data_IF_269946417748
#
_entry.id   IF_269946417748
#
_cell.length_a   1.000
_cell.length_b   1.000
_cell.length_c   1.000
_cell.angle_alpha   90.00
_cell.angle_beta   90.00
_cell.angle_gamma   90.00
#
_symmetry.space_group_name_H-M   'P 1'
#
loop_
_entity.id
_entity.type
_entity.pdbx_description
1 polymer ?
#
# COMPACT_ATOMS: atom_id res chain seq x y z
N UNK A 1 7.27 -15.14 -16.85
CA UNK A 1 6.74 -16.09 -16.94
C UNK A 1 7.80 -16.52 -15.27
N UNK A 2 8.56 -18.15 -16.14
CA UNK A 2 9.58 -18.23 -15.24
C UNK A 2 11.03 -17.23 -15.36
N UNK A 3 10.78 -16.75 -16.65
CA UNK A 3 12.56 -15.93 -16.56
C UNK A 3 12.20 -14.83 -15.57
N UNK A 4 10.78 -14.32 -15.44
CA UNK A 4 10.67 -13.04 -14.35
C UNK A 4 10.66 -13.83 -12.66
N UNK A 5 9.97 -14.89 -12.75
CA UNK A 5 10.10 -15.13 -11.27
C UNK A 5 11.42 -15.35 -10.63
N UNK A 6 12.57 -15.86 -11.32
CA UNK A 6 14.08 -16.15 -11.01
C UNK A 6 14.41 -14.49 -10.76
N UNK A 7 14.37 -13.69 -11.68
CA UNK A 7 14.92 -12.34 -11.39
C UNK A 7 13.93 -11.16 -10.34
N UNK A 8 12.76 -11.52 -10.00
CA UNK A 8 12.31 -10.79 -8.63
C UNK A 8 12.93 -10.73 -7.83
N UNK A 9 12.90 -12.22 -6.77
CA UNK A 9 13.44 -12.20 -5.93
C UNK A 9 15.05 -11.23 -5.94
N UNK A 10 16.17 -11.59 -6.55
CA UNK A 10 17.16 -10.96 -6.94
C UNK A 10 17.53 -9.56 -6.68
N UNK A 11 16.54 -8.74 -8.01
CA UNK A 11 16.11 -7.71 -7.83
C UNK A 11 15.66 -6.82 -6.47
N UNK A 12 14.35 -7.19 -6.24
CA UNK A 12 13.86 -7.32 -4.61
C UNK A 12 14.83 -7.01 -3.69
N UNK A 13 16.02 -8.08 -3.48
CA UNK A 13 16.77 -7.75 -2.01
C UNK A 13 17.50 -6.74 -2.87
N UNK A 14 18.24 -6.32 -3.63
CA UNK A 14 18.80 -5.14 -3.91
C UNK A 14 17.76 -3.42 -4.10
N UNK A 15 16.63 -3.99 -4.16
CA UNK A 15 15.91 -2.31 -3.70
C UNK A 15 15.69 -2.35 -3.24
N UNK A 16 15.08 -2.84 -1.77
CA UNK A 16 15.76 -2.43 -0.48
C UNK A 16 16.34 -1.35 0.27
N UNK A 17 17.63 -1.35 -0.38
CA UNK A 17 18.59 -0.23 0.10
C UNK A 17 17.96 1.00 -0.79
N UNK A 18 17.13 1.21 -1.68
CA UNK A 18 17.10 2.07 -2.88
C UNK A 18 16.11 3.14 -1.92
N UNK A 19 15.02 2.79 -1.18
CA UNK A 19 14.01 3.26 -0.22
C UNK A 19 14.02 3.26 1.02
N UNK A 20 15.81 2.60 1.53
CA UNK A 20 15.81 2.47 2.69
C UNK A 20 14.40 2.32 3.79
N UNK A 21 13.61 1.34 3.26
CA UNK A 21 12.29 0.74 3.69
C UNK A 21 11.09 1.55 4.45
N UNK A 22 11.27 2.47 3.52
CA UNK A 22 10.12 3.70 3.73
C UNK A 22 9.03 3.03 2.64
N UNK A 23 8.89 1.90 2.01
CA UNK A 23 7.94 1.50 0.98
C UNK A 23 7.90 -0.05 1.65
N UNK A 24 6.83 -0.19 1.33
CA UNK A 24 6.38 -2.06 2.26
C UNK A 24 6.07 -2.53 0.84
N UNK A 25 6.32 -2.32 -0.25
CA UNK A 25 5.89 -2.81 -1.18
C UNK A 25 7.16 -3.21 -2.37
N UNK A 26 8.18 -3.51 -2.28
CA UNK A 26 9.07 -3.55 -2.81
C UNK A 26 9.48 -4.20 -3.49
N UNK A 27 8.86 -5.81 -3.69
CA UNK A 27 8.41 -6.70 -5.11
C UNK A 27 7.77 -5.78 -6.20
N UNK A 28 6.36 -4.55 -5.69
CA UNK A 28 6.17 -4.34 -6.54
C UNK A 28 7.11 -3.18 -7.59
N UNK A 29 7.98 -2.61 -6.88
CA UNK A 29 8.64 -1.98 -7.58
C UNK A 29 9.82 -3.04 -8.37
N UNK A 30 10.10 -3.98 -7.93
CA UNK A 30 11.16 -4.84 -9.13
C UNK A 30 10.00 -5.37 -9.73
N UNK A 31 8.77 -5.71 -10.12
CA UNK A 31 7.81 -6.28 -10.84
C UNK A 31 7.74 -4.97 -11.73
N UNK A 32 8.03 -3.51 -11.68
CA UNK A 32 7.66 -2.60 -12.20
C UNK A 32 8.82 -2.32 -13.16
N UNK A 33 9.72 -2.56 -12.83
CA UNK A 33 11.43 -2.43 -13.12
C UNK A 33 11.73 -3.14 -14.46
N UNK A 34 11.03 -4.54 -14.47
CA UNK A 34 11.10 -4.97 -15.33
C UNK A 34 9.97 -5.19 -16.39
N UNK A 35 9.03 -4.69 -15.99
CA UNK A 35 7.90 -4.75 -16.71
C UNK A 35 8.09 -3.23 -17.80
N UNK A 36 8.86 -2.21 -17.14
CA UNK A 36 9.29 -0.78 -17.85
C UNK A 36 10.51 -1.50 -18.97
N UNK A 37 11.41 -2.56 -18.38
CA UNK A 37 12.61 -3.19 -19.28
C UNK A 37 11.63 -3.65 -20.52
N UNK A 38 11.26 -4.21 -20.06
CA UNK A 38 10.24 -5.33 -21.03
C UNK A 38 9.53 -4.38 -22.24
N UNK A 39 8.31 -3.58 -21.59
CA UNK A 39 7.90 -3.12 -22.37
C UNK A 39 8.43 -1.99 -23.45
N UNK A 40 10.01 -1.12 -22.67
CA UNK A 40 10.49 -0.84 -23.60
C UNK A 40 11.15 -1.34 -24.85
N UNK A 41 11.89 -2.48 -24.87
CA UNK A 41 12.07 -3.24 -25.52
C UNK A 41 11.30 -3.30 -26.73
N UNK A 42 10.23 -4.39 -26.31
CA UNK A 42 8.98 -4.33 -27.43
C UNK A 42 8.37 -3.05 -27.92
N UNK A 43 8.39 -1.27 -27.42
CA UNK A 43 7.90 -0.27 -28.27
C UNK A 43 9.00 -0.10 -29.53
N UNK A 44 10.75 -0.40 -29.12
CA UNK A 44 11.63 -0.45 -29.38
C UNK A 44 11.05 -1.11 -30.96
N UNK A 45 10.57 -2.20 -31.10
CA UNK A 45 10.39 -3.06 -32.09
C UNK A 45 9.21 -2.59 -33.02
N UNK A 46 8.48 -1.29 -32.50
CA UNK A 46 7.20 -0.95 -32.69
C UNK A 46 5.88 -1.97 -32.02
N UNK A 47 6.34 -2.78 -31.21
CA UNK A 47 4.98 -3.60 -30.64
C UNK A 47 4.65 -2.48 -29.08
N UNK A 48 3.61 -1.77 -29.36
CA UNK A 48 2.93 -1.25 -28.23
C UNK A 48 1.57 -1.66 -27.91
N UNK A 49 1.44 -1.72 -26.86
CA UNK A 49 0.11 -1.83 -26.22
C UNK A 49 -0.41 -0.58 -26.10
N UNK A 50 -1.76 -0.28 -26.26
CA UNK A 50 -3.21 0.80 -25.42
C UNK A 50 -2.99 0.51 -24.05
N UNK A 51 -4.01 1.17 -23.71
CA UNK A 51 -4.59 1.39 -22.21
C UNK A 51 -6.12 0.35 -22.94
N UNK A 52 -5.33 -0.99 -22.06
CA UNK A 52 -6.42 -2.15 -21.40
C UNK A 52 -7.70 -1.82 -20.99
N UNK A 53 -8.96 -1.56 -21.74
CA UNK A 53 -10.12 -1.43 -21.05
C UNK A 53 -10.77 -2.83 -20.25
N UNK A 54 -11.23 -2.06 -19.09
CA UNK A 54 -11.72 -3.22 -18.15
C UNK A 54 -13.14 -2.99 -18.12
N UNK A 55 -13.60 -4.33 -18.35
CA UNK A 55 -14.84 -5.07 -18.28
C UNK A 55 -15.59 -5.28 -16.99
N UNK A 56 -16.38 -3.85 -16.14
CA UNK A 56 -16.75 -4.19 -15.18
C UNK A 56 -18.05 -5.17 -15.05
N UNK A 57 -18.12 -6.44 -14.51
CA UNK A 57 -19.23 -7.26 -13.88
C UNK A 57 -19.99 -6.16 -12.96
N UNK A 58 -21.17 -6.35 -13.30
CA UNK A 58 -22.16 -5.22 -12.59
C UNK A 58 -22.79 -5.72 -11.47
N UNK A 59 -23.43 -5.53 -10.72
CA UNK A 59 -24.20 -6.36 -9.76
C UNK A 59 -24.05 -6.97 -8.86
N UNK A 60 -22.26 -7.15 -8.37
CA UNK A 60 -21.96 -7.70 -7.60
C UNK A 60 -21.37 -7.08 -5.95
N UNK A 61 -21.67 -5.80 -6.06
CA UNK A 61 -21.49 -4.76 -5.00
C UNK A 61 -21.51 -5.41 -4.02
N UNK A 62 -23.00 -5.13 -3.64
CA UNK A 62 -23.59 -5.82 -2.16
C UNK A 62 -23.07 -7.14 -1.94
N UNK A 63 -22.76 -8.56 -2.77
CA UNK A 63 -22.41 -9.71 -2.34
C UNK A 63 -20.76 -9.92 -2.07
N UNK A 64 -20.20 -8.96 -2.88
CA UNK A 64 -18.51 -8.54 -2.57
C UNK A 64 -18.50 -7.58 -1.47
N UNK A 65 -19.77 -7.17 -0.79
CA UNK A 65 -19.37 -6.10 0.79
C UNK A 65 -19.65 -7.15 1.59
N UNK A 66 -21.00 -8.06 1.48
CA UNK A 66 -21.32 -8.86 2.82
C UNK A 66 -19.97 -9.97 2.83
N UNK A 67 -19.60 -10.30 1.77
CA UNK A 67 -18.27 -11.53 1.77
C UNK A 67 -16.94 -10.61 2.56
N UNK A 68 -16.28 -9.52 2.30
CA UNK A 68 -15.52 -9.13 2.61
C UNK A 68 -15.63 -8.68 4.09
N UNK A 69 -16.62 -7.96 4.40
CA UNK A 69 -17.52 -7.65 6.11
C UNK A 69 -17.46 -8.91 6.46
N UNK A 70 -17.52 -10.25 6.31
CA UNK A 70 -17.90 -11.13 7.08
C UNK A 70 -16.69 -11.43 7.16
N UNK A 71 -15.54 -11.57 6.50
CA UNK A 71 -14.03 -11.93 6.38
C UNK A 71 -13.40 -11.12 7.71
N UNK A 72 -13.24 -9.84 7.34
CA UNK A 72 -12.77 -8.81 8.47
C UNK A 72 -13.31 -9.30 9.60
N UNK A 73 -14.93 -9.41 10.10
CA UNK A 73 -15.56 -9.76 11.01
C UNK A 73 -14.94 -10.98 11.49
N UNK A 74 -14.82 -12.19 10.79
CA UNK A 74 -13.44 -13.40 11.30
C UNK A 74 -12.77 -13.13 11.51
N UNK A 75 -11.97 -12.43 10.79
CA UNK A 75 -10.30 -12.03 11.31
C UNK A 75 -10.31 -11.25 12.61
N UNK A 76 -11.08 -10.37 12.76
CA UNK A 76 -11.23 -9.56 14.20
C UNK A 76 -11.82 -10.16 15.50
N UNK A 77 -12.90 -11.80 14.90
CA UNK A 77 -13.06 -12.30 16.22
C UNK A 77 -11.76 -13.49 16.41
N UNK A 78 -11.34 -13.53 15.64
CA UNK A 78 -10.10 -14.56 15.87
C UNK A 78 -8.69 -13.69 16.53
N UNK A 79 -8.47 -12.45 16.09
CA UNK A 79 -7.65 -12.02 16.60
C UNK A 79 -7.92 -11.52 18.16
N UNK A 80 -9.31 -11.34 18.36
CA UNK A 80 -9.94 -11.23 20.37
C UNK A 80 -9.74 -12.16 20.22
N UNK A 81 -10.46 -13.31 20.12
CA UNK A 81 -9.80 -14.56 21.22
C UNK A 81 -8.41 -14.64 21.27
N UNK A 82 -7.41 -14.79 20.33
CA UNK A 82 -6.44 -15.01 20.84
C UNK A 82 -5.40 -13.52 21.44
N UNK A 83 -6.17 -12.86 21.96
CA UNK A 83 -5.47 -11.98 23.14
C UNK A 83 -6.32 -11.32 24.14
N UNK A 84 -5.40 -12.24 25.25
CA UNK A 84 -6.05 -11.66 26.97
C UNK A 84 -5.73 -10.23 27.14
N UNK A 85 -5.27 -9.46 26.23
CA UNK A 85 -4.84 -8.07 26.83
C UNK A 85 -4.65 -7.04 25.45
N UNK A 86 -5.72 -7.37 24.82
CA UNK A 86 -5.85 -7.01 23.07
C UNK A 86 -5.65 -5.24 23.01
N UNK A 87 -6.60 -4.43 24.25
CA UNK A 87 -6.58 -2.96 23.69
C UNK A 87 -5.48 -2.66 24.70
N UNK A 88 -4.12 -2.66 25.33
CA UNK A 88 -2.78 -2.76 25.47
C UNK A 88 -1.69 -2.85 24.51
N UNK A 89 -1.95 -4.14 23.86
CA UNK A 89 -1.01 -4.72 23.02
C UNK A 89 -1.35 -3.57 20.94
N UNK A 90 -2.38 -3.47 20.96
CA UNK A 90 -3.29 -2.93 20.13
C UNK A 90 -2.20 -0.86 20.38
N UNK A 91 -2.35 -0.55 22.01
CA UNK A 91 -2.11 1.12 21.94
C UNK A 91 -0.46 0.55 21.44
N UNK A 92 0.04 -0.36 22.29
CA UNK A 92 1.78 -0.80 21.46
C UNK A 92 2.20 -0.22 19.79
N UNK A 93 1.27 -1.35 19.24
CA UNK A 93 1.18 -1.56 18.12
C UNK A 93 1.06 -0.51 17.16
N UNK A 94 0.12 0.56 17.57
CA UNK A 94 -0.61 1.55 16.86
C UNK A 94 0.81 2.71 16.86
N UNK A 95 1.82 2.41 17.71
CA UNK A 95 2.87 3.74 17.78
C UNK A 95 4.05 3.08 17.21
N UNK A 96 3.83 2.05 16.85
CA UNK A 96 5.08 1.89 16.17
C UNK A 96 5.22 2.62 15.03
N UNK A 97 6.81 2.75 14.40
CA UNK A 97 6.74 3.55 13.32
C UNK A 97 6.69 2.89 11.45
N UNK A 98 6.72 1.13 11.96
CA UNK A 98 6.44 0.53 10.66
C UNK A 98 7.38 0.61 9.59
N UNK A 99 8.85 1.05 9.98
CA UNK A 99 9.75 1.38 9.12
C UNK A 99 10.06 -0.26 9.13
N UNK A 100 10.57 -0.60 7.45
CA UNK A 100 11.18 -2.16 7.54
C UNK A 100 10.44 -3.11 7.29
N UNK A 101 10.52 -4.48 7.09
CA UNK A 101 9.45 -5.90 6.52
C UNK A 101 9.34 -6.28 8.57
N UNK A 102 8.92 -5.45 9.17
CA UNK A 102 9.12 -6.36 10.66
C UNK A 102 7.88 -7.03 10.78
N UNK A 103 7.93 -8.17 11.40
CA UNK A 103 6.80 -8.95 11.08
C UNK A 103 6.00 -8.55 12.63
N UNK A 104 4.97 -7.80 12.37
CA UNK A 104 4.20 -7.78 13.66
C UNK A 104 3.70 -8.74 14.69
N UNK A 105 3.57 -9.95 13.93
CA UNK A 105 3.07 -11.31 14.66
C UNK A 105 4.40 -11.34 15.83
N UNK A 106 5.45 -11.63 15.05
CA UNK A 106 6.71 -11.75 16.53
C UNK A 106 6.79 -10.73 17.62
N UNK A 107 6.53 -9.42 17.18
CA UNK A 107 6.71 -8.48 18.19
C UNK A 107 5.63 -7.90 18.87
N UNK A 108 4.23 -8.04 18.69
CA UNK A 108 2.93 -7.86 19.32
C UNK A 108 2.15 -9.05 19.94
N UNK A 109 2.54 -10.26 19.50
CA UNK A 109 1.88 -11.57 19.17
C UNK A 109 0.54 -11.90 17.86
N UNK A 110 -0.27 -12.60 17.64
CA UNK A 110 -0.87 -12.88 16.83
C UNK A 110 -1.82 -12.54 16.90
N UNK A 111 -2.91 -12.50 17.71
CA UNK A 111 -4.02 -11.87 18.19
C UNK A 111 -4.05 -10.48 17.86
N UNK A 112 -3.04 -9.26 18.46
CA UNK A 112 -3.42 -8.16 17.96
C UNK A 112 -3.07 -7.80 16.52
N UNK A 113 -2.05 -8.44 16.11
CA UNK A 113 -2.03 -8.41 14.54
C UNK A 113 -3.33 -9.02 13.59
N UNK A 114 -3.70 -9.84 13.74
CA UNK A 114 -5.18 -10.06 13.17
C UNK A 114 -6.14 -8.93 13.59
N UNK A 115 -6.15 -8.60 14.62
CA UNK A 115 -7.80 -7.56 15.04
C UNK A 115 -7.19 -6.13 14.13
N UNK A 116 -5.72 -5.86 14.00
CA UNK A 116 -4.82 -4.68 13.66
C UNK A 116 -5.23 -4.61 11.93
N UNK A 117 -5.15 -6.10 11.33
CA UNK A 117 -5.46 -6.73 9.59
C UNK A 117 -6.82 -6.12 9.81
N UNK A 118 -7.93 -6.45 10.31
CA UNK A 118 -9.18 -6.38 10.29
C UNK A 118 -9.61 -4.86 10.49
N UNK A 119 -9.10 -3.89 11.44
CA UNK A 119 -9.42 -2.60 11.44
C UNK A 119 -9.03 -1.85 9.79
N UNK A 120 -7.59 -2.34 9.72
CA UNK A 120 -7.45 -1.79 8.02
C UNK A 120 -8.58 -2.01 7.01
N UNK A 121 -8.75 -3.44 7.07
CA UNK A 121 -9.62 -3.61 6.10
C UNK A 121 -10.93 -2.77 6.27
N UNK A 122 -11.58 -2.68 7.36
CA UNK A 122 -12.49 -2.17 7.77
C UNK A 122 -12.37 -0.59 7.40
N UNK A 123 -11.15 -0.07 7.03
CA UNK A 123 -10.84 1.64 7.27
C UNK A 123 -10.65 1.70 5.33
N UNK A 124 -10.05 0.18 4.55
CA UNK A 124 -9.84 0.45 3.17
C UNK A 124 -11.51 0.43 2.54
N UNK A 125 -12.42 -0.38 3.52
CA UNK A 125 -13.88 -0.47 2.74
C UNK A 125 -14.15 0.71 2.91
N UNK A 126 -14.37 1.76 3.99
CA UNK A 126 -14.42 2.37 4.07
C UNK A 126 -14.74 3.65 3.39
N UNK A 127 -13.00 3.89 3.36
CA UNK A 127 -12.58 4.39 2.17
C UNK A 127 -13.13 4.28 0.89
N UNK A 128 -13.32 3.03 0.22
CA UNK A 128 -13.64 3.15 -0.94
C UNK A 128 -15.11 3.82 -1.37
N UNK A 129 -15.80 3.55 -0.09
CA UNK A 129 -17.30 4.21 0.04
C UNK A 129 -17.30 5.70 -0.10
N UNK A 130 -16.25 6.41 0.59
CA UNK A 130 -16.11 7.53 0.90
C UNK A 130 -15.51 8.53 -0.26
N UNK A 131 -14.61 7.65 -1.01
CA UNK A 131 -14.34 8.14 -2.15
C UNK A 131 -15.27 7.82 -3.79
N UNK A 132 -16.45 7.48 -3.35
CA UNK A 132 -17.49 7.38 -4.44
C UNK A 132 -17.22 6.26 -4.92
N UNK A 133 -16.15 5.31 -5.26
CA UNK A 133 -16.21 3.96 -5.26
C UNK A 133 -17.01 2.70 -5.61
N UNK A 134 -16.34 1.83 -6.13
CA UNK A 134 -17.49 1.22 -6.13
C UNK A 134 -16.88 -0.69 -5.82
N UNK A 135 -17.46 -1.50 -5.53
CA UNK A 135 -16.72 -2.86 -4.79
C UNK A 135 -16.67 -4.05 -6.36
N UNK A 136 -15.27 -3.70 -6.69
CA UNK A 136 -14.62 -5.02 -8.21
C UNK A 136 -14.28 -5.48 -7.23
N UNK A 137 -13.96 -6.45 -8.16
CA UNK A 137 -12.70 -7.96 -8.26
C UNK A 137 -11.31 -7.20 -7.57
N UNK A 138 -10.83 -6.05 -8.37
CA UNK A 138 -9.43 -5.36 -8.32
C UNK A 138 -9.38 -4.44 -6.96
N UNK A 139 -10.60 -3.57 -7.07
CA UNK A 139 -10.55 -3.22 -5.62
C UNK A 139 -10.89 -4.08 -4.23
N UNK A 140 -11.62 -5.13 -4.11
CA UNK A 140 -11.70 -6.59 -3.29
C UNK A 140 -9.61 -7.09 -2.85
N UNK A 141 -9.36 -7.02 -3.91
CA UNK A 141 -7.83 -7.10 -4.41
C UNK A 141 -7.10 -6.72 -3.81
N UNK A 142 -7.05 -5.09 -4.02
CA UNK A 142 -6.57 -4.08 -2.63
C UNK A 142 -6.47 -3.97 -1.68
N UNK A 143 -8.10 -4.59 -1.30
CA UNK A 143 -8.53 -3.83 0.05
C UNK A 143 -7.76 -5.88 0.49
N UNK A 144 -7.52 -6.64 0.28
CA UNK A 144 -7.51 -7.89 0.88
C UNK A 144 -5.76 -7.96 0.93
N UNK A 145 -5.11 -7.20 0.35
CA UNK A 145 -3.39 -6.96 0.06
C UNK A 145 -3.53 -6.20 1.31
N UNK A 146 -4.32 -5.01 1.37
CA UNK A 146 -4.03 -4.36 2.98
C UNK A 146 -4.42 -4.53 4.38
N UNK A 147 -5.30 -5.49 4.05
CA UNK A 147 -5.41 -6.27 5.32
C UNK A 147 -4.18 -7.65 5.07
N UNK A 148 -4.16 -8.28 4.68
CA UNK A 148 -2.66 -8.85 4.40
C UNK A 148 -1.30 -8.42 5.15
N UNK A 149 -0.75 -7.19 4.47
CA UNK A 149 0.12 -6.43 5.17
C UNK A 149 -0.17 -5.53 6.33
N UNK A 150 -0.93 -5.16 6.73
CA UNK A 150 -1.58 -5.47 7.73
C UNK A 150 -0.90 -5.77 9.23
N UNK A 151 -0.20 -7.18 8.97
CA UNK A 151 0.95 -8.14 9.67
C UNK A 151 2.33 -7.07 9.13
N UNK A 152 2.76 -6.24 8.55
CA UNK A 152 4.01 -5.73 8.06
C UNK A 152 3.92 -4.35 8.18
N UNK A 153 4.30 -3.84 9.44
CA UNK A 153 4.27 -2.01 9.13
C UNK A 153 3.32 -1.43 8.86
N UNK A 154 1.72 -1.81 9.12
CA UNK A 154 0.72 -1.27 8.65
C UNK A 154 0.00 -0.80 10.10
N UNK A 155 -0.65 0.41 10.25
CA UNK A 155 -1.97 -0.20 11.52
C UNK A 155 -2.54 1.33 11.10
N UNK A 156 -3.78 1.34 11.69
CA UNK A 156 -4.19 2.43 11.94
C UNK A 156 -4.14 3.98 11.72
N UNK A 157 -3.40 4.23 12.91
CA UNK A 157 -2.40 4.98 13.21
C UNK A 157 -1.53 5.96 11.93
N UNK A 158 -1.00 4.78 11.34
CA UNK A 158 -0.12 5.44 10.13
C UNK A 158 -0.56 5.87 8.78
N UNK A 159 -1.43 4.79 8.82
CA UNK A 159 -2.14 4.47 7.45
C UNK A 159 -3.24 6.21 7.40
N UNK A 160 -3.64 6.16 7.91
CA UNK A 160 -5.28 7.39 8.08
C UNK A 160 -4.56 8.66 7.33
N UNK A 161 -2.79 9.06 7.65
CA UNK A 161 -2.67 10.68 6.86
C UNK A 161 -2.29 10.17 5.54
N UNK A 162 -1.91 8.96 4.77
CA UNK A 162 -1.68 8.80 3.65
C UNK A 162 -3.02 8.41 2.41
N UNK A 163 -3.95 7.81 3.35
CA UNK A 163 -5.49 7.52 3.02
C UNK A 163 -6.00 9.34 2.70
N UNK A 164 -5.58 10.30 3.58
CA UNK A 164 -6.20 11.64 3.42
C UNK A 164 -5.31 12.07 2.60
N UNK A 165 -4.23 11.94 2.68
CA UNK A 165 -3.39 12.76 1.21
C UNK A 165 -4.32 12.09 -0.14
N UNK A 166 -4.22 11.05 -0.47
CA UNK A 166 -4.87 9.84 -1.18
C UNK A 166 -6.44 10.74 -1.27
N UNK A 167 -7.04 10.82 -0.52
CA UNK A 167 -8.35 11.34 -0.99
C UNK A 167 -8.40 13.00 -1.44
N UNK A 168 -7.67 13.91 -0.77
CA UNK A 168 -7.42 14.58 -1.22
C UNK A 168 -6.92 15.31 -2.69
N UNK A 169 -5.78 14.36 -3.29
CA UNK A 169 -5.23 14.54 -4.15
C UNK A 169 -6.11 14.26 -5.43
N UNK A 170 -7.02 13.16 -4.91
CA UNK A 170 -8.05 12.17 -5.66
C UNK A 170 -9.22 13.30 -6.14
N UNK A 171 -9.72 14.08 -5.62
CA UNK A 171 -10.56 15.41 -5.71
C UNK A 171 -10.20 16.40 -6.27
N UNK A 172 -9.11 17.05 -5.79
CA UNK A 172 -7.97 17.85 -6.23
C UNK A 172 -7.57 17.92 -7.86
N UNK A 173 -7.28 16.08 -7.99
CA UNK A 173 -6.51 16.40 -9.54
C UNK A 173 -7.58 15.38 -10.55
N UNK A 174 -7.22 16.07 -11.90
CA UNK A 174 -8.64 15.87 -13.19
C UNK A 174 -8.92 14.76 -12.87
N UNK A 175 -8.78 13.85 -12.26
CA UNK A 175 -9.12 12.03 -12.58
C UNK A 175 -10.51 12.00 -11.58
N UNK A 176 -11.27 10.74 -11.92
CA UNK A 176 -12.73 10.83 -10.99
C UNK A 176 -12.13 9.51 -9.89
N UNK A 177 -12.55 10.53 -8.60
CA UNK A 177 -11.65 9.65 -7.81
C UNK A 177 -12.77 8.45 -6.98
N UNK A 178 -13.54 8.33 -7.58
CA UNK A 178 -14.63 7.04 -7.31
C UNK A 178 -13.85 6.21 -8.10
N UNK A 179 -13.20 6.13 -9.33
CA UNK A 179 -12.64 5.30 -10.57
C UNK A 179 -11.98 4.48 -9.97
N UNK A 180 -11.91 2.77 -10.42
CA UNK A 180 -11.40 1.72 -9.36
C UNK A 180 -9.65 1.97 -10.04
N UNK A 181 -8.99 3.12 -10.96
CA UNK A 181 -7.48 2.93 -10.92
C UNK A 181 -6.85 3.72 -9.74
N UNK A 182 -8.06 5.30 -9.46
CA UNK A 182 -7.68 6.00 -8.22
C UNK A 182 -7.98 5.57 -6.79
N UNK A 183 -8.86 4.46 -6.90
CA UNK A 183 -9.41 3.56 -5.39
C UNK A 183 -7.86 2.43 -4.79
N UNK A 184 -7.77 2.29 -6.32
CA UNK A 184 -6.73 1.06 -6.04
C UNK A 184 -5.05 1.77 -5.49
N UNK A 185 -5.07 3.38 -6.11
CA UNK A 185 -3.89 3.54 -6.01
C UNK A 185 -3.63 4.38 -4.76
N UNK A 186 -5.22 4.70 -4.01
CA UNK A 186 -4.94 5.01 -2.53
C UNK A 186 -4.52 3.89 -1.60
N UNK A 187 -5.54 2.69 -1.98
CA UNK A 187 -5.70 1.48 -1.32
C UNK A 187 -4.27 1.04 -0.71
N UNK A 188 -3.00 0.80 -1.84
CA UNK A 188 -1.79 0.59 -2.15
C UNK A 188 -1.04 1.83 -2.12
N UNK A 189 -1.34 3.36 -1.69
CA UNK A 189 -0.05 3.99 -1.19
C UNK A 189 0.02 4.04 0.30
N UNK A 190 -1.01 2.94 1.07
CA UNK A 190 -0.69 2.95 1.97
C UNK A 190 0.63 1.95 2.05
N UNK A 191 1.28 1.62 1.21
CA UNK A 191 2.63 1.05 1.61
C UNK A 191 3.47 2.32 1.71
N UNK A 192 3.65 3.21 1.78
CA UNK A 192 3.97 4.44 2.39
C UNK A 192 3.78 4.87 3.48
N UNK A 193 3.22 4.25 4.66
CA UNK A 193 2.78 4.48 6.25
C UNK A 193 4.26 4.45 6.80
N UNK A 194 5.21 3.90 6.85
CA UNK A 194 6.91 4.33 7.32
C UNK A 194 6.95 5.56 7.59
N UNK A 195 6.21 6.28 6.27
CA UNK A 195 6.72 8.17 6.44
C UNK A 195 6.04 8.73 7.23
N UNK A 196 4.72 8.81 7.49
CA UNK A 196 4.05 9.22 8.48
C UNK A 196 4.39 8.50 10.25
N UNK A 197 4.96 7.12 9.86
CA UNK A 197 5.51 6.49 11.02
C UNK A 197 6.81 7.25 11.79
N UNK A 198 7.55 7.58 10.64
CA UNK A 198 8.87 8.59 11.33
C UNK A 198 9.21 9.69 11.33
N UNK A 199 8.59 10.43 10.02
CA UNK A 199 8.30 12.03 9.68
C UNK A 199 7.36 12.51 10.21
N UNK A 200 6.51 11.97 11.11
CA UNK A 200 4.83 12.73 11.27
C UNK A 200 3.68 12.24 10.19
N UNK A 201 2.16 12.73 10.70
CA UNK A 201 1.39 12.78 9.78
C UNK A 201 1.42 13.76 8.18
N UNK A 202 1.96 15.01 8.68
CA UNK A 202 1.86 16.11 7.72
C UNK A 202 2.99 15.61 6.41
N UNK A 203 4.19 14.33 6.63
CA UNK A 203 4.76 13.94 5.36
C UNK A 203 3.77 12.67 5.29
N UNK A 204 3.22 11.87 5.91
CA UNK A 204 2.20 10.92 5.26
C UNK A 204 1.29 11.56 4.49
N UNK A 205 0.56 12.77 4.55
CA UNK A 205 -0.68 13.33 3.20
C UNK A 205 0.47 13.73 2.32
N UNK A 206 1.38 14.29 2.01
CA UNK A 206 1.95 14.69 1.64
C UNK A 206 2.31 13.06 0.56
N UNK A 207 3.06 12.49 1.12
CA UNK A 207 3.29 11.00 0.15
C UNK A 207 1.95 10.59 -0.40
N UNK A 208 0.50 10.56 0.77
CA UNK A 208 -0.57 10.17 -0.30
C UNK A 208 -0.84 10.71 -1.52
N UNK A 209 -0.45 12.11 -1.43
CA UNK A 209 -0.66 12.86 -2.41
C UNK A 209 0.41 12.95 -3.72
N UNK A 210 1.74 12.19 -3.45
CA UNK A 210 2.48 12.41 -4.32
C UNK A 210 2.35 10.87 -5.26
N UNK A 211 1.67 9.87 -4.34
CA UNK A 211 1.78 8.47 -4.45
C UNK A 211 0.41 8.54 -6.07
N UNK A 212 -1.09 9.33 -5.39
CA UNK A 212 -2.19 9.13 -6.56
C UNK A 212 -1.30 10.03 -7.95
N UNK A 213 -0.74 11.06 -7.33
CA UNK A 213 -0.14 11.99 -8.91
C UNK A 213 0.67 10.78 -9.40
N UNK A 214 1.74 10.53 -8.79
CA UNK A 214 3.13 9.59 -9.61
C UNK A 214 2.12 7.94 -10.10
N UNK A 215 1.72 7.53 -9.14
CA UNK A 215 0.88 5.83 -9.57
C UNK A 215 0.07 6.28 -10.90
N UNK A 216 -0.66 7.47 -11.47
CA UNK A 216 -1.46 7.91 -12.35
C UNK A 216 -0.55 8.22 -13.90
N UNK A 217 0.56 8.09 -13.55
CA UNK A 217 1.88 9.01 -14.86
C UNK A 217 2.68 7.56 -14.95
N UNK A 218 3.14 6.45 -14.18
CA UNK A 218 3.59 5.78 -14.41
C UNK A 218 2.88 4.10 -15.12
N UNK A 219 1.59 4.58 -15.40
CA UNK A 219 0.84 3.09 -16.08
C UNK A 219 1.44 2.74 -17.48
N UNK A 220 1.49 4.09 -18.17
CA UNK A 220 2.17 3.91 -19.83
C UNK A 220 3.63 3.11 -19.82
N UNK A 221 4.40 3.36 -18.76
CA UNK A 221 5.72 3.37 -18.67
C UNK A 221 5.73 1.64 -18.87
N UNK A 222 5.19 0.76 -18.51
CA UNK A 222 4.98 -1.00 -18.36
C UNK A 222 3.77 -1.39 -19.03
N UNK A 223 3.18 -0.42 -20.32
CA UNK A 223 1.94 -0.65 -20.96
C UNK A 223 0.61 -1.14 -20.45
N UNK A 224 0.18 -0.68 -19.31
CA UNK A 224 -0.41 -1.07 -18.26
C UNK A 224 -0.90 -1.89 -18.16
N UNK A 225 -0.13 -3.43 -17.88
CA UNK A 225 -0.20 -4.70 -18.29
C UNK A 225 0.50 -5.07 -16.11
N UNK A 226 1.47 -4.40 -16.07
CA UNK A 226 1.80 -4.46 -14.40
C UNK A 226 0.73 -3.65 -13.57
N UNK A 227 0.49 -4.98 -13.03
CA UNK A 227 -0.96 -4.52 -11.87
C UNK A 227 -0.29 -4.47 -10.39
N UNK A 228 1.60 -4.49 -10.81
CA UNK A 228 2.11 -4.12 -9.38
C UNK A 228 2.19 -2.47 -9.60
N UNK A 229 1.76 -1.61 -10.45
CA UNK A 229 2.03 0.03 -10.66
C UNK A 229 2.26 0.80 -9.57
N UNK A 230 1.40 0.29 -8.41
CA UNK A 230 1.21 1.42 -7.41
C UNK A 230 2.34 0.79 -6.16
N UNK A 231 2.70 -0.62 -6.39
CA UNK A 231 4.07 -0.83 -5.63
C UNK A 231 5.31 -0.10 -6.53
N UNK A 232 5.50 0.20 -7.87
CA UNK A 232 6.23 1.07 -8.78
C UNK A 232 6.65 2.47 -8.33
N UNK A 233 5.00 2.73 -8.05
CA UNK A 233 5.15 4.25 -8.26
C UNK A 233 4.95 4.44 -6.47
N UNK A 234 5.12 3.58 -5.59
CA UNK A 234 5.29 3.97 -4.02
C UNK A 234 6.73 4.08 -3.38
N UNK A 235 7.45 3.05 -4.42
CA UNK A 235 9.33 3.34 -4.23
C UNK A 235 9.38 4.46 -4.55
N UNK A 236 9.32 5.08 -5.23
CA UNK A 236 9.89 6.47 -6.31
C UNK A 236 9.67 7.27 -5.13
N UNK A 237 8.51 7.51 -4.86
CA UNK A 237 7.46 8.58 -3.71
C UNK A 237 8.61 8.14 -2.34
N UNK A 238 8.85 6.83 -1.74
CA UNK A 238 9.49 6.89 -0.82
C UNK A 238 10.90 7.08 -0.81
N UNK A 239 11.58 6.89 -1.96
CA UNK A 239 12.90 7.15 -1.86
C UNK A 239 13.19 8.93 -2.01
N UNK A 240 11.94 9.13 -2.93
CA UNK A 240 12.88 10.76 -2.75
C UNK A 240 11.95 11.58 -2.06
N UNK A 241 10.97 11.16 -1.25
CA UNK A 241 10.70 11.71 0.14
C UNK A 241 10.80 11.51 1.17
N UNK A 242 11.75 10.35 1.86
CA UNK A 242 12.06 10.49 2.74
C UNK A 242 13.35 10.86 2.31
N UNK A 243 14.41 11.14 1.38
CA UNK A 243 15.87 11.06 1.20
C UNK A 243 15.59 12.68 1.64
N UNK A 244 14.63 13.73 1.00
CA UNK A 244 14.37 15.05 1.13
C UNK A 244 14.48 15.15 2.28
N UNK A 245 13.33 14.78 3.21
CA UNK A 245 12.68 14.86 4.62
C UNK A 245 14.23 15.04 5.33
N UNK A 246 15.29 13.98 5.26
CA UNK A 246 15.98 13.81 6.00
C UNK A 246 16.92 14.71 5.90
N UNK A 247 17.25 15.07 4.69
CA UNK A 247 18.20 16.32 4.20
C UNK A 247 17.75 17.38 4.68
N UNK A 248 16.69 17.91 5.12
CA UNK A 248 15.98 19.40 5.54
C UNK A 248 16.40 19.02 7.57
N UNK A 249 16.90 18.13 7.75
CA UNK A 249 16.66 18.14 9.29
C UNK A 249 16.34 17.11 10.17
N UNK A 250 14.79 17.36 9.66
CA UNK A 250 13.76 16.43 10.12
C UNK A 250 14.19 15.08 10.78
N UNK A 251 14.70 14.87 12.38
CA UNK A 251 15.31 13.65 12.84
C UNK A 251 14.13 12.80 12.61
N UNK A 252 15.03 11.51 12.14
CA UNK A 252 13.98 10.77 12.32
C UNK A 252 13.47 9.84 13.83
N UNK A 253 12.30 10.60 14.00
CA UNK A 253 11.71 10.50 15.52
C UNK A 253 11.59 8.70 15.85
N UNK A 254 12.58 8.21 15.79
CA UNK A 254 12.41 6.81 16.25
C UNK A 254 12.95 6.45 17.57
N UNK A 255 11.74 6.12 18.62
CA UNK A 255 11.83 5.70 19.46
C UNK A 255 13.24 4.51 19.82
N UNK A 256 14.37 4.52 20.27
CA UNK A 256 15.41 4.14 20.16
C UNK A 256 15.32 2.37 20.26
N UNK A 257 15.37 1.59 19.04
CA UNK A 257 15.62 0.13 19.41
C UNK A 257 16.23 -0.20 20.30
N UNK A 258 16.31 -0.92 21.62
CA UNK A 258 16.96 -1.22 22.25
C UNK A 258 18.36 -2.32 21.24
N UNK A 259 19.39 -2.35 21.62
CA UNK A 259 20.09 -3.23 20.87
C UNK A 259 20.55 -4.21 21.65
N UNK A 260 19.57 -5.89 20.90
CA UNK A 260 20.40 -6.54 20.97
C UNK A 260 21.64 -7.44 20.65
#
# INVERSE_FOLDING_TARGET
GALTGLALPSLAARFHGFHGGYSLYNMGFACGVVGMAAMALLRAFGLGNEKVSSFPLQGLDTPLLIWVLSLIALIALAGWLLSPGLAEALAKLMRHPGRGSCGFAGQFGMGPVLFNMALLGLIATLYVFLSGGRLSGPVLGAILSLIGFGAFGKHPGNSWPVLLGAFVMSHLGNWHAGSDSIVIAALFGTSLTPIPGVFGWPAGILAGVLHIAVSANLGYLHGYVNLYNNGFASVFVAAALSTLLTSLGRREDTPEQPQE
#
